data_IF_994456585895
#
_entry.id   IF_994456585895
#
_cell.length_a   1.000
_cell.length_b   1.000
_cell.length_c   1.000
_cell.angle_alpha   90.00
_cell.angle_beta   90.00
_cell.angle_gamma   90.00
#
_symmetry.space_group_name_H-M   'P 1'
#
loop_
_entity.id
_entity.type
_entity.pdbx_description
1 polymer ?
#
# COMPACT_ATOMS: atom_id res chain seq x y z
N UNK A 1 -0.82 18.42 3.16
CA UNK A 1 -2.16 17.28 3.17
C UNK A 1 -3.09 17.48 4.52
N UNK A 2 -3.35 19.00 4.64
CA UNK A 2 -4.60 19.32 5.35
C UNK A 2 -5.53 20.73 4.35
N UNK A 3 -6.49 20.08 4.59
CA UNK A 3 -7.59 21.25 4.41
C UNK A 3 -9.03 21.48 5.22
N UNK A 4 -9.85 22.08 5.08
CA UNK A 4 -11.26 22.34 6.22
C UNK A 4 -12.37 21.29 5.33
N UNK A 5 -12.37 20.36 6.12
CA UNK A 5 -13.84 19.54 5.40
C UNK A 5 -14.95 19.95 6.17
N UNK A 6 -16.20 20.89 5.21
CA UNK A 6 -17.32 21.47 5.11
C UNK A 6 -17.94 20.22 4.98
N UNK A 7 -18.36 19.34 4.30
CA UNK A 7 -19.18 18.40 3.79
C UNK A 7 -18.48 16.79 3.32
N UNK A 8 -19.07 16.48 3.47
CA UNK A 8 -18.49 14.68 2.97
C UNK A 8 -18.37 15.05 1.21
N UNK A 9 -18.56 16.19 0.49
CA UNK A 9 -17.87 16.72 -0.89
C UNK A 9 -16.46 16.79 -0.75
N UNK A 10 -16.24 17.58 0.49
CA UNK A 10 -15.16 17.50 0.40
C UNK A 10 -13.58 16.56 0.88
N UNK A 11 -13.77 15.14 0.91
CA UNK A 11 -13.80 14.27 1.33
C UNK A 11 -13.24 13.06 -0.28
N UNK A 12 -11.49 12.53 -0.64
CA UNK A 12 -11.89 12.27 -1.18
C UNK A 12 -11.46 10.53 -1.55
N UNK A 13 -11.93 9.58 -1.65
CA UNK A 13 -11.62 8.36 -1.30
C UNK A 13 -10.71 8.00 -2.54
N UNK A 14 -9.59 7.15 -2.49
CA UNK A 14 -9.05 6.36 -3.80
C UNK A 14 -9.13 5.18 -3.90
N UNK A 15 -9.88 4.24 -3.66
CA UNK A 15 -9.79 2.27 -3.60
C UNK A 15 -8.90 1.85 -4.39
N UNK A 16 -8.12 0.84 -3.67
CA UNK A 16 -7.06 0.24 -4.48
C UNK A 16 -7.03 -1.17 -4.50
N UNK A 17 -7.70 -1.73 -3.74
CA UNK A 17 -8.06 -3.38 -4.03
C UNK A 17 -9.68 -3.52 -4.11
N UNK A 18 -10.17 -4.51 -4.93
CA UNK A 18 -11.72 -5.31 -4.62
C UNK A 18 -10.93 -6.39 -3.59
N UNK A 19 -11.46 -6.54 -2.57
CA UNK A 19 -10.98 -7.60 -1.40
C UNK A 19 -12.01 -8.98 -1.71
N UNK A 20 -13.43 -8.70 -2.01
CA UNK A 20 -14.14 -9.92 -1.43
C UNK A 20 -15.55 -9.40 -2.31
N UNK A 21 -16.33 -10.06 -2.69
CA UNK A 21 -17.74 -9.85 -2.89
C UNK A 21 -18.18 -11.65 -2.50
N UNK A 22 -19.61 -11.34 -2.87
CA UNK A 22 -20.25 -12.94 -2.30
C UNK A 22 -20.08 -14.22 -2.99
N UNK A 23 -19.42 -15.30 -2.68
CA UNK A 23 -19.05 -16.55 -2.80
C UNK A 23 -17.62 -16.41 -3.45
N UNK A 24 -16.50 -14.96 -3.37
CA UNK A 24 -15.86 -15.35 -4.14
C UNK A 24 -14.52 -13.84 -2.74
N UNK A 25 -13.12 -14.11 -2.66
CA UNK A 25 -11.97 -13.12 -2.66
C UNK A 25 -11.49 -13.06 -3.75
N UNK A 26 -11.24 -12.06 -4.51
CA UNK A 26 -10.52 -11.66 -5.56
C UNK A 26 -8.76 -11.23 -5.18
N UNK A 27 -8.12 -12.35 -4.14
CA UNK A 27 -6.47 -12.48 -3.80
C UNK A 27 -5.98 -13.30 -4.96
N UNK A 28 -6.90 -13.78 -5.57
CA UNK A 28 -6.61 -14.47 -7.08
C UNK A 28 -6.44 -13.40 -8.20
N UNK A 29 -6.72 -12.44 -8.02
CA UNK A 29 -6.59 -11.40 -9.33
C UNK A 29 -5.53 -10.66 -8.99
N UNK A 30 -4.69 -10.35 -10.07
CA UNK A 30 -3.52 -9.50 -10.17
C UNK A 30 -4.06 -8.10 -10.45
N UNK A 31 -3.01 -7.36 -9.79
CA UNK A 31 -2.82 -5.48 -9.42
C UNK A 31 -3.71 -5.38 -10.54
N UNK A 32 -3.17 -5.33 -11.95
CA UNK A 32 -4.11 -4.59 -13.30
C UNK A 32 -5.27 -5.14 -13.05
N UNK A 33 -5.83 -6.03 -12.94
CA UNK A 33 -7.34 -6.42 -12.42
C UNK A 33 -8.23 -5.69 -11.30
N UNK A 34 -7.30 -5.07 -10.53
CA UNK A 34 -7.90 -4.14 -9.17
C UNK A 34 -7.97 -3.30 -10.11
N UNK A 35 -6.84 -1.90 -10.17
CA UNK A 35 -6.77 -0.96 -11.38
C UNK A 35 -8.13 -0.35 -11.98
N UNK A 36 -8.30 -1.67 -12.50
CA UNK A 36 -8.93 -1.46 -14.07
C UNK A 36 -10.25 -2.07 -13.73
N UNK A 37 -10.38 -2.23 -12.52
CA UNK A 37 -11.53 -2.80 -12.43
C UNK A 37 -12.59 -1.07 -11.38
N UNK A 38 -11.52 -0.75 -10.53
CA UNK A 38 -12.00 0.19 -9.77
C UNK A 38 -12.27 1.59 -10.54
N UNK A 39 -10.88 1.51 -11.37
CA UNK A 39 -11.27 2.54 -12.19
C UNK A 39 -12.42 2.88 -13.23
N UNK A 40 -13.33 1.88 -13.74
CA UNK A 40 -14.32 1.54 -14.59
C UNK A 40 -15.51 1.42 -13.52
N UNK A 41 -15.29 1.53 -11.89
CA UNK A 41 -16.53 2.28 -10.82
C UNK A 41 -16.47 3.25 -10.31
N UNK A 42 -15.61 3.93 -11.23
CA UNK A 42 -15.13 5.49 -10.65
C UNK A 42 -15.81 6.36 -11.38
N UNK A 43 -17.06 6.96 -10.87
CA UNK A 43 -18.26 7.70 -11.11
C UNK A 43 -16.87 8.89 -12.48
N UNK A 44 -17.76 9.15 -13.49
CA UNK A 44 -17.89 10.35 -14.20
C UNK A 44 -17.51 11.66 -13.44
N UNK A 45 -17.11 12.67 -13.48
CA UNK A 45 -17.19 14.54 -13.31
C UNK A 45 -15.79 14.32 -11.85
N UNK A 46 -15.70 15.46 -11.64
CA UNK A 46 -14.52 16.31 -10.59
C UNK A 46 -15.36 16.29 -9.73
N UNK A 47 -16.55 16.15 -9.42
CA UNK A 47 -17.10 16.45 -7.87
C UNK A 47 -17.50 15.04 -7.52
N UNK A 48 -16.99 14.24 -7.37
CA UNK A 48 -17.13 12.15 -7.17
C UNK A 48 -16.41 12.68 -6.10
N UNK A 49 -16.64 11.93 -4.68
CA UNK A 49 -15.91 11.55 -3.54
C UNK A 49 -14.99 10.58 -4.39
N UNK A 50 -15.23 9.48 -4.88
CA UNK A 50 -14.69 8.30 -5.10
C UNK A 50 -13.97 9.18 -6.45
N UNK A 51 -12.52 8.26 -6.00
CA UNK A 51 -11.04 8.76 -7.40
C UNK A 51 -10.88 7.30 -8.12
N UNK A 52 -10.04 7.58 -9.32
CA UNK A 52 -9.18 6.23 -9.39
C UNK A 52 -7.87 6.93 -9.09
N UNK A 53 -7.13 5.60 -8.56
CA UNK A 53 -5.86 5.37 -8.24
C UNK A 53 -4.73 5.55 -9.55
N UNK A 54 -4.04 6.54 -9.05
CA UNK A 54 -3.02 6.71 -10.75
C UNK A 54 -2.30 5.70 -10.09
N UNK A 55 -1.83 4.92 -11.23
CA UNK A 55 -0.72 3.70 -11.49
C UNK A 55 0.44 3.24 -12.37
N UNK A 56 1.31 2.88 -12.74
CA UNK A 56 2.43 2.92 -14.11
C UNK A 56 2.99 1.03 -13.78
N UNK A 57 2.65 0.20 -14.64
CA UNK A 57 3.34 -1.00 -14.42
C UNK A 57 4.79 -1.00 -14.80
N UNK A 58 5.25 -1.70 -14.71
CA UNK A 58 7.18 -1.31 -14.60
C UNK A 58 7.32 -3.04 -14.68
N UNK A 59 8.45 -3.08 -15.32
CA UNK A 59 9.13 -4.38 -15.58
C UNK A 59 10.78 -4.23 -15.03
N UNK A 60 11.01 -5.14 -13.34
CA UNK A 60 12.73 -4.71 -13.45
C UNK A 60 13.56 -5.28 -14.00
N UNK A 61 12.88 -5.93 -15.07
CA UNK A 61 14.00 -6.60 -16.07
C UNK A 61 14.27 -5.81 -17.48
N UNK A 62 13.48 -4.84 -17.84
CA UNK A 62 13.94 -3.73 -18.65
C UNK A 62 14.16 -2.61 -18.66
N UNK A 63 14.91 -1.92 -18.78
CA UNK A 63 16.01 -0.72 -18.15
C UNK A 63 15.54 0.05 -18.90
N UNK A 64 14.40 0.42 -19.84
CA UNK A 64 13.47 1.63 -20.11
C UNK A 64 12.45 1.86 -19.27
N UNK A 65 11.52 0.36 -18.86
CA UNK A 65 11.05 0.26 -18.09
C UNK A 65 10.87 0.87 -16.82
N UNK A 66 12.12 0.87 -15.78
CA UNK A 66 12.65 1.33 -14.98
C UNK A 66 12.96 2.81 -15.10
N UNK A 67 13.65 3.03 -16.04
CA UNK A 67 13.36 4.66 -16.26
C UNK A 67 12.40 5.44 -16.29
N UNK A 68 11.20 5.20 -17.08
CA UNK A 68 10.16 5.37 -17.07
C UNK A 68 9.02 5.51 -15.64
N UNK A 69 9.69 4.61 -15.01
CA UNK A 69 8.96 3.99 -13.29
C UNK A 69 9.58 5.13 -12.71
N UNK A 70 10.85 5.61 -12.71
CA UNK A 70 12.09 6.42 -11.83
C UNK A 70 11.35 7.81 -11.81
N UNK A 71 11.14 7.98 -13.60
CA UNK A 71 10.46 9.78 -13.74
C UNK A 71 9.03 9.80 -13.56
N UNK A 72 8.05 8.61 -13.89
CA UNK A 72 6.67 9.37 -13.19
C UNK A 72 6.54 9.44 -11.69
N UNK A 73 7.85 8.45 -10.89
CA UNK A 73 7.59 8.63 -9.14
C UNK A 73 8.59 10.10 -8.79
N UNK A 74 8.88 10.89 -9.83
CA UNK A 74 10.17 11.89 -9.52
C UNK A 74 8.79 12.99 -10.05
N UNK A 75 7.88 13.12 -11.33
CA UNK A 75 7.24 13.51 -11.43
C UNK A 75 6.13 13.90 -10.54
N UNK A 76 5.57 12.98 -9.54
CA UNK A 76 4.75 12.38 -9.00
C UNK A 76 5.24 13.24 -7.99
N UNK A 77 6.42 13.08 -7.25
CA UNK A 77 6.77 13.68 -6.20
C UNK A 77 7.39 15.36 -6.02
N UNK A 78 7.56 15.75 -7.00
CA UNK A 78 7.74 17.22 -6.97
C UNK A 78 7.30 17.85 -7.46
N UNK A 79 5.34 17.19 -7.80
CA UNK A 79 4.09 17.73 -7.81
C UNK A 79 3.38 17.69 -6.12
N UNK A 80 4.31 17.59 -5.03
CA UNK A 80 3.91 17.28 -3.67
C UNK A 80 3.37 15.92 -3.54
N UNK A 81 2.81 14.82 -4.20
CA UNK A 81 2.97 13.52 -4.01
C UNK A 81 3.89 13.11 -2.63
N UNK A 82 3.39 12.25 -2.12
CA UNK A 82 3.77 11.49 -0.71
C UNK A 82 4.96 10.27 -1.35
N UNK A 83 4.63 10.35 -2.47
CA UNK A 83 5.30 8.99 -3.44
C UNK A 83 4.23 7.61 -4.02
N UNK A 84 4.81 6.37 -3.86
CA UNK A 84 4.09 5.11 -4.50
C UNK A 84 4.43 4.05 -3.25
N UNK A 85 3.43 3.09 -3.80
CA UNK A 85 3.61 1.92 -3.26
C UNK A 85 3.69 0.54 -4.54
N UNK A 86 4.80 0.48 -4.69
CA UNK A 86 5.50 -0.78 -5.33
C UNK A 86 4.48 -2.35 -5.17
N UNK A 87 3.89 -2.89 -5.46
CA UNK A 87 3.42 -3.87 -5.25
C UNK A 87 4.16 -5.01 -6.70
N UNK A 88 4.41 -6.48 -6.40
CA UNK A 88 4.76 -7.53 -7.28
C UNK A 88 2.84 -7.31 -8.66
N UNK A 89 2.77 -7.77 -9.30
CA UNK A 89 1.87 -7.82 -9.95
C UNK A 89 0.91 -8.52 -9.92
N UNK A 90 1.06 -10.45 -9.46
CA UNK A 90 0.00 -10.94 -8.64
C UNK A 90 0.14 -10.37 -7.08
N UNK A 91 -1.02 -10.72 -6.30
CA UNK A 91 -1.46 -10.74 -5.51
C UNK A 91 -0.96 -10.79 -4.09
N UNK A 92 -0.73 -12.42 -4.17
CA UNK A 92 0.23 -13.20 -3.50
C UNK A 92 1.20 -13.74 -4.52
N UNK A 93 2.27 -12.87 -3.90
CA UNK A 93 3.72 -13.38 -5.12
C UNK A 93 4.63 -13.85 -3.73
N UNK A 94 5.21 -14.90 -4.53
CA UNK A 94 6.31 -15.89 -4.05
C UNK A 94 7.61 -15.70 -4.75
N UNK A 95 8.37 -15.24 -4.11
CA UNK A 95 10.10 -15.50 -4.37
C UNK A 95 11.13 -16.90 -3.96
N UNK A 96 11.98 -16.71 -4.20
CA UNK A 96 12.98 -17.88 -3.88
C UNK A 96 13.11 -17.66 -2.39
N UNK A 97 12.49 -17.47 -1.58
CA UNK A 97 12.59 -16.98 0.13
C UNK A 97 11.25 -17.19 0.64
N UNK A 98 10.23 -17.73 -0.22
CA UNK A 98 8.73 -17.81 0.05
C UNK A 98 7.74 -16.40 0.09
N UNK A 99 6.91 -16.08 0.60
CA UNK A 99 6.20 -15.13 0.83
C UNK A 99 6.71 -13.90 0.33
N UNK A 100 6.58 -13.22 -0.86
CA UNK A 100 7.20 -12.16 -1.49
C UNK A 100 6.07 -10.80 -0.07
N UNK A 101 6.89 -9.54 -0.25
CA UNK A 101 6.18 -8.94 0.66
C UNK A 101 5.22 -7.99 -0.34
N UNK A 102 4.09 -8.10 -0.15
CA UNK A 102 2.67 -7.41 -0.34
C UNK A 102 3.12 -6.21 -1.05
N UNK A 103 3.12 -5.34 -0.64
CA UNK A 103 3.47 -4.30 -0.97
C UNK A 103 5.00 -3.39 -0.10
N UNK A 104 5.39 -2.76 -1.25
CA UNK A 104 6.77 -1.90 -0.46
C UNK A 104 6.02 -0.05 -0.64
N UNK A 105 6.36 0.29 0.45
CA UNK A 105 5.91 1.79 0.02
C UNK A 105 7.72 2.84 0.12
N UNK A 106 7.65 3.66 -0.94
CA UNK A 106 8.78 4.58 -1.60
C UNK A 106 8.54 5.83 -1.59
N UNK A 107 8.79 6.78 -0.57
CA UNK A 107 8.81 8.19 -0.50
C UNK A 107 9.34 8.95 -0.91
N UNK A 108 8.60 10.44 -1.24
CA UNK A 108 9.51 11.45 -1.93
C UNK A 108 10.30 11.82 -0.86
N UNK A 109 11.31 12.53 -1.26
CA UNK A 109 12.41 13.38 -0.44
C UNK A 109 11.71 14.46 0.15
N UNK A 110 10.94 15.48 -0.18
CA UNK A 110 10.18 16.39 0.48
C UNK A 110 9.03 15.87 1.43
N UNK A 111 8.92 15.11 0.95
CA UNK A 111 7.49 13.67 2.25
C UNK A 111 8.34 13.65 3.30
N UNK A 112 9.18 12.94 3.08
CA UNK A 112 10.28 12.27 4.40
C UNK A 112 10.85 13.29 4.87
N UNK A 113 10.85 14.87 5.14
CA UNK A 113 10.93 15.56 6.23
C UNK A 113 10.01 15.80 6.82
N UNK A 114 8.95 15.40 6.55
CA UNK A 114 7.63 15.14 7.93
C UNK A 114 8.08 14.43 8.80
N UNK A 115 8.79 13.04 7.97
CA UNK A 115 8.82 12.26 8.93
C UNK A 115 10.19 11.77 9.94
N UNK A 116 11.52 12.00 8.68
CA UNK A 116 12.68 12.22 9.54
C UNK A 116 13.33 13.49 9.99
N UNK A 117 12.37 14.19 10.16
CA UNK A 117 12.72 16.34 10.27
C UNK A 117 12.96 16.78 9.24
N UNK A 118 13.00 18.19 9.07
CA UNK A 118 13.37 18.82 8.03
C UNK A 118 15.18 19.10 7.74
N UNK A 119 16.10 18.71 8.76
CA UNK A 119 17.29 18.65 8.36
C UNK A 119 17.91 17.50 8.00
N UNK A 120 16.76 16.11 7.52
CA UNK A 120 17.28 14.89 7.39
C UNK A 120 18.13 14.87 6.23
N UNK A 121 18.26 15.62 5.39
CA UNK A 121 19.06 15.01 4.04
C UNK A 121 20.82 15.83 4.95
N UNK A 122 20.80 16.16 5.00
CA UNK A 122 22.13 16.10 5.98
C UNK A 122 23.11 15.30 5.78
N UNK A 123 24.76 15.55 5.52
CA UNK A 123 25.21 14.47 4.90
C UNK A 123 24.79 13.66 6.61
N UNK A 124 25.63 13.51 7.71
CA UNK A 124 25.91 13.02 8.95
C UNK A 124 24.39 12.47 9.41
N UNK A 125 23.56 12.94 9.01
CA UNK A 125 22.01 12.82 9.51
C UNK A 125 21.33 11.50 8.46
N UNK A 126 21.45 11.60 7.09
CA UNK A 126 21.47 10.74 6.16
C UNK A 126 22.21 9.45 5.99
N UNK A 127 23.60 9.47 6.75
CA UNK A 127 24.48 8.57 6.55
C UNK A 127 23.99 7.32 7.89
N UNK A 128 23.29 8.83 9.25
CA UNK A 128 23.11 7.48 10.31
C UNK A 128 21.49 7.00 10.08
N UNK A 129 20.77 7.55 9.13
CA UNK A 129 19.20 7.27 9.04
C UNK A 129 19.59 5.57 7.98
N UNK A 130 21.02 5.58 7.22
CA UNK A 130 20.96 4.33 6.07
C UNK A 130 20.78 3.37 6.56
N UNK A 131 21.51 3.27 7.79
CA UNK A 131 21.69 2.34 8.86
C UNK A 131 20.63 1.57 9.27
N UNK A 132 19.02 1.85 8.82
CA UNK A 132 17.80 1.46 9.47
C UNK A 132 17.81 0.16 9.59
N UNK A 133 17.43 -0.88 9.96
CA UNK A 133 16.32 -1.66 10.43
C UNK A 133 15.29 -2.12 10.45
N UNK A 134 14.71 -3.17 8.84
CA UNK A 134 13.48 -3.11 8.29
C UNK A 134 13.08 -4.59 8.50
N UNK A 135 13.73 -5.36 8.88
CA UNK A 135 13.31 -6.80 9.30
C UNK A 135 12.26 -6.47 10.03
N UNK A 136 12.09 -5.99 11.02
CA UNK A 136 10.79 -6.33 11.91
C UNK A 136 9.61 -6.20 11.51
N UNK A 137 9.65 -5.06 10.85
CA UNK A 137 8.18 -4.56 10.00
C UNK A 137 8.01 -5.23 9.20
N UNK A 138 8.80 -5.87 8.02
CA UNK A 138 8.94 -6.90 7.06
C UNK A 138 8.05 -8.05 7.52
N UNK A 139 8.67 -8.44 8.85
CA UNK A 139 8.28 -9.58 9.00
C UNK A 139 6.81 -9.70 9.62
N UNK A 140 6.31 -8.60 10.17
CA UNK A 140 5.30 -7.60 10.97
C UNK A 140 3.57 -7.38 9.91
N UNK A 141 4.45 -7.21 8.77
CA UNK A 141 3.50 -6.79 7.78
C UNK A 141 3.11 -8.13 7.07
N UNK A 142 4.40 -9.05 7.02
CA UNK A 142 3.40 -10.70 6.03
C UNK A 142 2.70 -11.22 7.32
N UNK A 143 3.11 -11.04 8.39
CA UNK A 143 1.89 -12.19 9.45
C UNK A 143 0.55 -11.34 9.58
N UNK A 144 0.27 -10.31 9.45
CA UNK A 144 -0.99 -9.09 9.00
C UNK A 144 -1.32 -9.26 7.80
N UNK A 145 -0.36 -9.28 6.87
CA UNK A 145 -1.06 -10.12 5.39
C UNK A 145 -2.06 -11.18 5.63
N UNK A 146 -0.85 -12.17 6.07
CA UNK A 146 -1.93 -13.99 5.88
C UNK A 146 -2.86 -13.72 6.89
N UNK A 147 -2.75 -12.92 8.16
CA UNK A 147 -4.48 -12.87 8.82
C UNK A 147 -4.80 -12.09 8.38
N UNK A 148 -5.04 -11.00 7.45
CA UNK A 148 -6.25 -10.67 6.83
C UNK A 148 -6.68 -11.40 5.52
N UNK A 149 -6.10 -12.13 5.04
CA UNK A 149 -6.22 -12.93 3.39
C UNK A 149 -7.03 -13.93 4.52
N UNK A 150 -6.57 -14.58 5.55
CA UNK A 150 -7.41 -15.93 5.57
C UNK A 150 -8.29 -15.54 6.57
N UNK A 151 -8.83 -14.21 7.03
CA UNK A 151 -9.76 -14.08 7.53
C UNK A 151 -11.24 -13.31 6.72
N UNK A 152 -10.54 -12.96 5.47
CA UNK A 152 -11.49 -12.72 4.37
C UNK A 152 -11.91 -14.29 3.65
N UNK A 153 -10.66 -15.36 3.25
CA UNK A 153 -11.19 -16.46 3.20
C UNK A 153 -12.35 -17.17 4.29
N UNK A 154 -12.29 -17.19 5.34
CA UNK A 154 -13.22 -17.52 6.55
C UNK A 154 -14.77 -16.31 5.97
N UNK A 155 -14.56 -15.64 6.37
CA UNK A 155 -15.88 -14.56 6.19
C UNK A 155 -16.45 -15.30 4.63
N UNK A 156 -16.06 -15.11 3.14
CA UNK A 156 -16.29 -15.96 2.21
C UNK A 156 -17.32 -17.02 2.32
N UNK A 157 -16.24 -18.38 2.79
CA UNK A 157 -16.87 -19.63 3.36
C UNK A 157 -17.76 -19.78 3.80
N UNK A 158 -17.84 -18.21 4.83
CA UNK A 158 -19.53 -18.38 5.77
C UNK A 158 -18.96 -19.16 7.04
N UNK A 159 -17.99 -19.52 7.72
CA UNK A 159 -17.32 -19.93 8.51
C UNK A 159 -18.02 -18.91 9.98
N UNK A 160 -18.26 -19.45 11.11
CA UNK A 160 -18.61 -19.19 12.25
C UNK A 160 -17.34 -17.52 12.65
N UNK A 161 -18.79 -17.02 13.02
CA UNK A 161 -18.01 -15.11 13.46
C UNK A 161 -16.99 -14.96 13.91
N UNK A 162 -16.91 -16.35 15.46
CA UNK A 162 -15.72 -16.23 15.90
C UNK A 162 -14.11 -16.66 15.56
N UNK A 163 -14.32 -17.59 14.34
CA UNK A 163 -13.15 -17.90 13.32
C UNK A 163 -12.40 -16.49 12.07
N UNK A 164 -13.40 -16.27 12.37
CA UNK A 164 -13.78 -14.80 11.78
C UNK A 164 -12.72 -13.64 12.61
N UNK A 165 -12.79 -13.49 13.32
CA UNK A 165 -12.79 -12.30 14.83
C UNK A 165 -11.09 -12.72 15.07
N UNK A 166 -10.65 -13.99 14.86
CA UNK A 166 -9.67 -14.85 15.40
C UNK A 166 -8.31 -14.12 14.52
N UNK A 167 -9.01 -13.87 13.72
CA UNK A 167 -7.85 -13.22 12.22
C UNK A 167 -7.70 -11.57 12.61
N UNK A 168 -8.57 -11.52 12.61
CA UNK A 168 -9.06 -9.66 12.87
C UNK A 168 -8.53 -9.27 14.06
N UNK A 169 -8.37 -10.07 15.59
CA UNK A 169 -8.10 -9.81 16.48
C UNK A 169 -6.81 -10.13 16.47
N UNK A 170 -6.25 -10.98 15.76
CA UNK A 170 -4.76 -11.18 15.34
C UNK A 170 -4.08 -9.97 14.65
N UNK A 171 -4.66 -9.78 13.86
CA UNK A 171 -4.08 -8.23 13.32
C UNK A 171 -3.75 -7.27 13.98
N UNK A 172 -5.05 -6.61 15.21
CA UNK A 172 -5.34 -6.05 16.00
C UNK A 172 -4.30 -5.71 17.01
N UNK A 173 -3.51 -7.42 17.33
CA UNK A 173 -2.76 -7.04 18.69
C UNK A 173 -1.26 -7.02 17.56
N UNK A 174 -1.21 -7.69 16.36
CA UNK A 174 0.47 -7.34 16.34
C UNK A 174 0.71 -6.09 16.24
N UNK A 175 -0.40 -5.37 15.45
CA UNK A 175 -0.05 -3.46 15.57
C UNK A 175 0.28 -2.83 16.99
N UNK A 176 0.11 -4.00 17.99
CA UNK A 176 0.74 -3.33 19.08
C UNK A 176 2.36 -3.61 19.70
N UNK A 177 2.99 -4.48 18.60
CA UNK A 177 4.54 -4.49 18.73
C UNK A 177 5.05 -3.39 18.43
N UNK A 178 6.27 -3.28 19.47
CA UNK A 178 6.74 -1.43 18.93
C UNK A 178 7.79 -1.86 18.02
N UNK A 179 7.34 -0.83 16.73
CA UNK A 179 8.14 -1.16 15.59
C UNK A 179 9.06 0.46 15.41
N UNK A 180 9.72 0.94 14.98
CA UNK A 180 9.99 2.02 14.74
C UNK A 180 8.60 2.98 14.25
N UNK A 181 8.23 4.24 14.46
CA UNK A 181 7.26 4.52 13.74
C UNK A 181 7.38 5.24 12.56
N UNK A 182 8.91 5.60 12.42
CA UNK A 182 9.14 6.53 10.97
C UNK A 182 9.12 5.27 9.69
N UNK A 183 8.99 3.82 9.91
CA UNK A 183 8.78 3.16 8.89
C UNK A 183 7.64 2.44 8.22
#
# INVERSE_FOLDING_TARGET
YCWDVASPADLRVAPFHVLASEGATHTDRDHRWHMETLRGMTPAGRDSIVQATDYLFASPADDASREAAVDWWQALTDKGGEGAVIKPLEFIARGRRGLAQPAVKCRGREYLRIIYGPEYTEPDYLASLRQRNIGGKRALALREFALGIEGLERFVRREPLRRVHECAFGVLALESDPIDPRL
#
